data_IF_678205427303
#
_entry.id   IF_678205427303
#
_cell.length_a   1.000
_cell.length_b   1.000
_cell.length_c   1.000
_cell.angle_alpha   90.00
_cell.angle_beta   90.00
_cell.angle_gamma   90.00
#
_symmetry.space_group_name_H-M   'P 1'
#
loop_
_entity.id
_entity.type
_entity.pdbx_description
1 polymer ?
#
# COMPACT_ATOMS: atom_id res chain seq x y z
N UNK A 1 50.58 -30.26 29.11
CA UNK A 1 49.38 -30.15 28.96
C UNK A 1 48.63 -28.67 28.72
N UNK A 2 47.94 -28.85 27.80
CA UNK A 2 47.44 -27.47 27.27
C UNK A 2 46.15 -27.82 28.28
N UNK A 3 46.27 -26.37 29.07
CA UNK A 3 45.04 -25.83 30.02
C UNK A 3 43.83 -25.53 28.85
N UNK A 4 43.00 -26.21 29.43
CA UNK A 4 41.47 -25.97 28.49
C UNK A 4 40.53 -24.82 29.41
N UNK A 5 41.43 -23.41 28.74
CA UNK A 5 39.99 -22.20 29.44
C UNK A 5 38.73 -22.56 28.93
N UNK A 6 37.90 -23.58 29.58
CA UNK A 6 36.41 -23.49 29.17
C UNK A 6 35.60 -22.04 29.59
N UNK A 7 34.72 -21.34 29.20
CA UNK A 7 34.07 -20.99 29.21
C UNK A 7 33.34 -20.53 30.25
N UNK A 8 32.74 -19.98 30.82
CA UNK A 8 32.62 -19.63 32.26
C UNK A 8 31.02 -19.37 31.95
N UNK A 9 30.07 -19.35 32.84
CA UNK A 9 28.57 -19.65 33.05
C UNK A 9 28.00 -18.18 32.75
N UNK A 10 29.25 -17.81 33.81
CA UNK A 10 28.83 -15.71 34.08
C UNK A 10 28.96 -15.48 32.54
N UNK A 11 29.78 -15.43 31.92
CA UNK A 11 30.42 -15.15 30.58
C UNK A 11 29.46 -15.13 29.42
N UNK A 12 28.55 -16.30 29.55
CA UNK A 12 27.83 -16.35 28.65
C UNK A 12 25.85 -16.26 29.43
N UNK A 13 26.06 -15.84 30.36
CA UNK A 13 24.52 -15.48 30.80
C UNK A 13 24.74 -13.51 30.24
N UNK A 14 25.82 -13.33 30.79
CA UNK A 14 26.18 -11.71 29.83
C UNK A 14 26.09 -11.31 28.05
N UNK A 15 26.61 -12.25 27.77
CA UNK A 15 26.78 -12.24 25.98
C UNK A 15 25.06 -12.42 26.07
N UNK A 16 24.20 -13.35 26.61
CA UNK A 16 22.83 -13.46 26.23
C UNK A 16 22.03 -12.34 26.65
N UNK A 17 22.39 -11.49 27.96
CA UNK A 17 22.00 -10.32 28.36
C UNK A 17 21.96 -9.20 27.45
N UNK A 18 23.40 -8.96 26.93
CA UNK A 18 23.63 -8.05 25.32
C UNK A 18 22.54 -8.30 23.94
N UNK A 19 22.93 -9.93 24.07
CA UNK A 19 22.24 -9.85 22.51
C UNK A 19 20.76 -9.89 22.80
N UNK A 20 19.67 -9.95 24.04
CA UNK A 20 18.62 -10.08 24.46
C UNK A 20 18.10 -8.51 24.21
N UNK A 21 19.02 -7.18 25.02
CA UNK A 21 18.81 -5.76 24.34
C UNK A 21 18.70 -5.51 23.25
N UNK A 22 20.06 -5.74 22.29
CA UNK A 22 19.72 -5.65 20.73
C UNK A 22 19.04 -6.17 20.01
N UNK A 23 18.77 -7.47 20.26
CA UNK A 23 17.38 -7.82 19.38
C UNK A 23 16.03 -6.86 20.04
N UNK A 24 15.77 -6.47 21.18
CA UNK A 24 14.56 -5.52 21.70
C UNK A 24 14.79 -4.72 20.47
N UNK A 25 15.72 -3.67 20.57
CA UNK A 25 15.83 -2.65 19.74
C UNK A 25 15.76 -2.98 18.31
N UNK A 26 16.01 -4.06 17.38
CA UNK A 26 16.26 -4.36 15.97
C UNK A 26 15.10 -4.60 15.86
N UNK A 27 14.17 -5.48 16.59
CA UNK A 27 12.82 -5.72 16.06
C UNK A 27 11.69 -5.24 14.91
N UNK A 28 11.44 -3.94 16.17
CA UNK A 28 10.59 -2.88 15.28
C UNK A 28 10.74 -2.40 14.37
N UNK A 29 12.53 -1.94 13.67
CA UNK A 29 13.21 -1.63 12.63
C UNK A 29 12.73 -2.54 11.11
N UNK A 30 12.69 -3.81 11.39
CA UNK A 30 12.46 -5.08 10.33
C UNK A 30 10.90 -4.83 9.61
N UNK A 31 10.02 -4.72 10.62
CA UNK A 31 8.65 -5.15 10.20
C UNK A 31 8.02 -4.21 8.85
N UNK A 32 8.44 -2.83 8.72
CA UNK A 32 8.32 -2.03 7.80
C UNK A 32 8.87 -2.39 6.18
N UNK A 33 9.92 -2.49 6.33
CA UNK A 33 10.69 -2.79 5.45
C UNK A 33 9.65 -4.01 4.49
N UNK A 34 9.69 -5.49 5.40
CA UNK A 34 8.82 -6.54 4.93
C UNK A 34 7.28 -6.04 4.64
N UNK A 35 6.82 -5.72 5.28
CA UNK A 35 5.47 -5.04 4.40
C UNK A 35 5.40 -4.44 3.65
N UNK A 36 6.35 -3.54 3.11
CA UNK A 36 6.20 -2.71 1.99
C UNK A 36 6.53 -3.32 1.04
N UNK A 37 7.33 -4.66 0.90
CA UNK A 37 7.67 -5.20 -0.17
C UNK A 37 6.56 -6.76 -0.27
N UNK A 38 5.61 -6.49 0.54
CA UNK A 38 4.26 -7.26 0.30
C UNK A 38 2.91 -6.62 -0.07
N UNK A 39 2.98 -5.30 0.15
CA UNK A 39 2.22 -4.36 -0.28
C UNK A 39 2.63 -4.07 -2.14
N UNK A 40 3.64 -4.81 -3.00
CA UNK A 40 4.12 -4.19 -3.99
C UNK A 40 3.32 -5.25 -4.94
N UNK A 41 2.50 -6.27 -4.14
CA UNK A 41 1.08 -7.00 -5.01
C UNK A 41 0.41 -6.33 -5.26
N UNK A 42 -0.27 -5.76 -4.18
CA UNK A 42 -1.38 -4.58 -4.23
C UNK A 42 -1.48 -3.56 -5.09
N UNK A 43 -0.09 -3.07 -4.78
CA UNK A 43 0.42 -1.53 -6.17
C UNK A 43 -0.16 -2.03 -7.38
N UNK A 44 0.93 -3.18 -8.13
CA UNK A 44 0.72 -3.89 -8.96
C UNK A 44 -0.36 -3.85 -9.57
N UNK A 45 -1.61 -4.63 -8.74
CA UNK A 45 -3.00 -4.55 -9.16
C UNK A 45 -3.93 -3.73 -9.16
N UNK A 46 -3.46 -2.35 -8.54
CA UNK A 46 -3.53 -0.75 -8.48
C UNK A 46 -3.48 -0.40 -9.39
N UNK A 47 -2.19 -0.30 -10.33
CA UNK A 47 -1.47 -0.26 -11.39
C UNK A 47 -2.36 -0.81 -12.65
N UNK A 48 -2.84 -2.02 -12.76
CA UNK A 48 -3.47 -2.62 -13.59
C UNK A 48 -4.74 -2.17 -13.88
N UNK A 49 -5.23 -1.49 -12.59
CA UNK A 49 -6.71 -1.51 -12.89
C UNK A 49 -6.76 -0.02 -13.32
N UNK A 50 -5.21 0.59 -12.71
CA UNK A 50 -5.49 2.27 -13.02
C UNK A 50 -5.09 2.60 -14.74
N UNK A 51 -4.84 1.54 -15.34
CA UNK A 51 -4.41 1.36 -17.04
C UNK A 51 -5.73 1.19 -17.63
N UNK A 52 -6.62 -0.22 -16.92
CA UNK A 52 -8.16 -0.07 -17.77
C UNK A 52 -8.57 1.02 -17.79
N UNK A 53 -8.71 1.52 -16.47
CA UNK A 53 -9.74 2.99 -16.56
C UNK A 53 -9.05 4.08 -17.19
N UNK A 54 -7.91 4.39 -17.67
CA UNK A 54 -7.36 5.19 -18.07
C UNK A 54 -7.53 5.02 -19.75
N UNK A 55 -7.51 3.31 -20.38
CA UNK A 55 -7.77 2.72 -21.53
C UNK A 55 -8.98 3.47 -21.88
N UNK A 56 -9.99 2.98 -20.77
CA UNK A 56 -11.91 3.16 -20.98
C UNK A 56 -11.95 4.48 -21.33
N UNK A 57 -11.47 5.49 -20.63
CA UNK A 57 -11.45 7.25 -20.42
C UNK A 57 -10.74 7.38 -22.33
N UNK A 58 -9.88 6.74 -22.74
CA UNK A 58 -9.32 7.47 -23.67
C UNK A 58 -10.22 7.11 -25.23
N UNK A 59 -10.95 5.53 -25.02
CA UNK A 59 -12.13 5.36 -26.09
C UNK A 59 -13.28 5.84 -25.34
N UNK A 60 -13.82 6.09 -24.36
CA UNK A 60 -15.14 6.30 -24.19
C UNK A 60 -15.51 8.05 -23.82
N UNK A 61 -14.43 8.56 -23.63
CA UNK A 61 -14.29 9.96 -22.79
C UNK A 61 -15.04 10.39 -21.58
N UNK A 62 -15.36 9.34 -20.91
CA UNK A 62 -15.82 9.36 -19.35
C UNK A 62 -15.35 8.30 -18.51
N UNK A 63 -15.46 8.50 -17.52
CA UNK A 63 -15.18 7.50 -16.38
C UNK A 63 -16.01 6.48 -16.44
N UNK A 64 -15.24 4.95 -16.04
CA UNK A 64 -16.36 4.00 -16.17
C UNK A 64 -16.97 4.33 -15.01
N UNK A 65 -18.44 4.02 -15.23
CA UNK A 65 -19.32 4.23 -13.74
C UNK A 65 -19.36 2.37 -13.05
N UNK A 66 -18.84 1.42 -13.90
CA UNK A 66 -18.87 0.29 -13.31
C UNK A 66 -17.60 -0.46 -13.43
N UNK A 67 -16.96 -1.15 -12.30
CA UNK A 67 -15.80 -2.00 -12.58
C UNK A 67 -15.65 -2.99 -13.60
N UNK A 68 -16.91 -3.28 -14.37
CA UNK A 68 -16.81 -3.98 -15.13
C UNK A 68 -16.86 -3.58 -16.61
N UNK A 69 -17.16 -2.32 -16.49
CA UNK A 69 -16.94 -1.39 -18.19
C UNK A 69 -16.14 -1.32 -18.14
N UNK A 70 -14.76 -0.76 -17.86
CA UNK A 70 -13.04 -0.33 -17.64
C UNK A 70 -12.58 -2.39 -17.62
N UNK A 71 -13.08 -3.26 -17.21
CA UNK A 71 -12.52 -4.63 -17.31
C UNK A 71 -12.08 -4.49 -15.86
N UNK A 72 -12.16 -4.25 -15.09
CA UNK A 72 -11.72 -4.47 -13.56
C UNK A 72 -12.27 -5.42 -13.17
N UNK A 73 -11.01 -6.87 -12.95
CA UNK A 73 -12.06 -8.37 -12.68
C UNK A 73 -11.13 -8.45 -11.30
N UNK A 74 -11.86 -9.32 -10.26
CA UNK A 74 -11.20 -9.68 -9.13
C UNK A 74 -9.86 -10.02 -9.26
N UNK A 75 -9.29 -9.78 -7.86
CA UNK A 75 -7.75 -10.28 -7.75
C UNK A 75 -8.21 -11.72 -7.62
N UNK A 76 -6.99 -12.31 -8.70
CA UNK A 76 -7.26 -13.51 -9.08
C UNK A 76 -6.44 -14.65 -7.66
N UNK A 77 -5.45 -15.70 -7.91
CA UNK A 77 -5.02 -16.00 -6.39
C UNK A 77 -3.87 -15.24 -5.95
N UNK A 78 -4.51 -14.03 -5.69
CA UNK A 78 -3.36 -12.80 -4.69
C UNK A 78 -3.48 -13.10 -3.65
N UNK A 79 -2.27 -12.92 -2.84
CA UNK A 79 -1.46 -13.78 -1.24
C UNK A 79 -1.78 -12.50 -0.95
N UNK A 80 -1.57 -11.15 -0.77
CA UNK A 80 -2.12 -10.17 0.09
C UNK A 80 -2.99 -8.86 -0.36
N UNK A 81 -3.81 -9.32 -1.42
CA UNK A 81 -5.18 -8.94 -2.11
C UNK A 81 -6.44 -9.42 -1.58
N UNK A 82 -7.25 -9.08 -0.85
CA UNK A 82 -8.63 -9.57 -0.74
C UNK A 82 -9.58 -9.17 -1.87
N UNK A 83 -9.46 -7.66 -1.97
CA UNK A 83 -10.75 -7.30 -3.16
C UNK A 83 -9.65 -6.39 -4.24
N UNK A 84 -10.26 -6.17 -5.06
CA UNK A 84 -9.91 -5.10 -6.03
C UNK A 84 -11.17 -4.63 -6.00
N UNK A 85 -11.46 -3.17 -6.69
CA UNK A 85 -12.75 -2.84 -6.59
C UNK A 85 -12.35 -1.16 -7.20
N UNK A 86 -13.97 -1.11 -8.49
CA UNK A 86 -13.86 0.37 -8.82
C UNK A 86 -15.22 0.59 -8.42
N UNK A 87 -15.38 2.02 -7.35
CA UNK A 87 -16.03 2.66 -7.21
C UNK A 87 -16.26 3.92 -8.28
N UNK A 88 -17.36 4.19 -9.63
CA UNK A 88 -17.81 4.88 -10.38
C UNK A 88 -18.09 5.97 -9.88
N UNK A 89 -18.60 6.26 -8.72
CA UNK A 89 -19.44 7.75 -8.01
C UNK A 89 -18.63 8.18 -6.67
N UNK A 90 -17.35 7.57 -6.54
CA UNK A 90 -16.54 8.11 -5.64
C UNK A 90 -15.21 8.32 -6.39
N UNK A 91 -15.22 7.91 -7.80
CA UNK A 91 -14.01 7.80 -8.56
C UNK A 91 -12.46 7.33 -7.98
N UNK A 92 -13.06 5.69 -8.04
CA UNK A 92 -11.51 5.34 -6.32
C UNK A 92 -11.83 3.70 -6.99
N UNK A 93 -10.19 3.78 -7.40
CA UNK A 93 -9.69 2.61 -7.67
C UNK A 93 -9.21 1.84 -6.21
N UNK A 94 -9.81 0.77 -5.29
CA UNK A 94 -9.28 0.39 -4.25
C UNK A 94 -8.66 -1.02 -4.47
N UNK A 95 -7.76 -1.55 -3.25
CA UNK A 95 -7.48 -2.71 -2.74
C UNK A 95 -7.61 -2.79 -1.35
N UNK A 96 -8.57 -3.88 -1.03
CA UNK A 96 -8.26 -4.52 0.36
C UNK A 96 -7.06 -5.58 0.44
N UNK A 97 -6.35 -4.95 1.51
CA UNK A 97 -5.23 -5.71 1.97
C UNK A 97 -5.49 -7.53 3.09
N UNK A 98 -4.74 -8.25 2.63
CA UNK A 98 -5.37 -9.67 3.63
C UNK A 98 -3.68 -10.52 3.53
N UNK A 99 -3.91 -10.98 4.79
CA UNK A 99 -2.70 -11.53 5.39
C UNK A 99 -1.27 -10.83 5.23
N UNK A 100 -1.74 -9.57 6.12
CA UNK A 100 -0.30 -8.88 6.50
C UNK A 100 -0.43 -9.08 7.88
N UNK A 101 0.09 -7.92 9.14
CA UNK A 101 0.61 -7.82 10.02
C UNK A 101 -0.86 -7.03 10.29
N UNK A 102 -1.59 -7.32 11.63
CA UNK A 102 -2.90 -6.69 12.25
C UNK A 102 -2.75 -5.21 11.91
N UNK A 103 -1.89 -4.69 11.69
CA UNK A 103 -2.03 -3.01 11.47
C UNK A 103 -2.05 -2.65 10.32
N UNK A 104 -2.24 -3.55 8.99
CA UNK A 104 -2.22 -3.39 7.60
C UNK A 104 -3.45 -4.09 7.25
N UNK A 105 -3.67 -5.63 7.78
CA UNK A 105 -4.85 -6.62 7.65
C UNK A 105 -5.97 -5.89 7.59
N UNK A 106 -6.79 -5.97 6.44
CA UNK A 106 -8.51 -5.48 5.91
C UNK A 106 -7.97 -3.69 5.89
N UNK A 107 -6.76 -3.01 5.78
CA UNK A 107 -7.04 -2.05 5.42
C UNK A 107 -6.81 -1.64 3.96
N UNK A 108 -7.11 -0.70 3.44
CA UNK A 108 -7.18 -0.55 1.76
C UNK A 108 -6.39 0.67 1.10
N UNK A 109 -5.58 0.40 0.35
CA UNK A 109 -4.64 1.10 -0.64
C UNK A 109 -6.00 1.68 -1.87
N UNK A 110 -5.25 2.85 -2.04
CA UNK A 110 -6.65 3.16 -3.28
C UNK A 110 -6.02 4.31 -3.96
N UNK A 111 -6.17 4.56 -5.52
CA UNK A 111 -6.39 5.92 -6.13
C UNK A 111 -7.26 6.56 -6.45
N UNK A 112 -7.38 7.85 -6.19
CA UNK A 112 -8.27 8.67 -6.12
C UNK A 112 -8.46 9.01 -7.66
N UNK A 113 -9.11 8.76 -8.36
CA UNK A 113 -8.73 9.18 -10.02
C UNK A 113 -9.76 10.55 -10.36
N UNK A 114 -9.30 11.29 -11.34
CA UNK A 114 -10.13 12.46 -11.93
C UNK A 114 -9.28 12.87 -13.35
N UNK A 115 -10.72 13.04 -13.91
CA UNK A 115 -10.22 13.81 -15.54
C UNK A 115 -10.37 15.00 -16.00
N UNK A 116 -9.69 15.29 -16.41
CA UNK A 116 -9.42 16.75 -17.36
C UNK A 116 -10.63 16.51 -18.40
N UNK A 117 -11.10 17.54 -18.93
CA UNK A 117 -12.07 17.86 -20.36
C UNK A 117 -11.22 17.28 -21.82
N UNK A 118 -9.77 17.19 -21.72
CA UNK A 118 -8.94 16.62 -22.58
C UNK A 118 -8.88 14.52 -22.67
N UNK A 119 -9.57 14.46 -21.68
CA UNK A 119 -10.02 12.84 -21.30
C UNK A 119 -8.32 12.19 -21.14
N UNK A 120 -7.70 12.98 -20.17
CA UNK A 120 -6.16 13.02 -19.58
C UNK A 120 -6.84 12.27 -18.12
N UNK A 121 -6.25 11.40 -17.33
CA UNK A 121 -6.60 10.56 -15.89
C UNK A 121 -5.82 11.05 -15.19
N UNK A 122 -5.70 11.55 -13.92
CA UNK A 122 -4.88 12.12 -13.38
C UNK A 122 -5.17 10.61 -11.96
N UNK A 123 -4.64 10.96 -11.42
CA UNK A 123 -4.37 9.54 -9.96
C UNK A 123 -3.39 10.52 -8.76
N UNK A 124 -4.49 9.99 -7.85
CA UNK A 124 -3.83 10.71 -6.20
C UNK A 124 -3.72 9.15 -5.48
N UNK A 125 -2.63 8.45 -5.10
CA UNK A 125 -2.46 7.35 -4.16
C UNK A 125 -2.95 7.55 -2.73
N UNK A 126 -3.72 7.11 -2.07
CA UNK A 126 -4.07 7.08 -0.40
C UNK A 126 -4.19 5.39 0.47
N UNK A 127 -4.61 6.20 1.70
CA UNK A 127 -4.81 4.62 2.33
C UNK A 127 -5.79 4.92 3.58
N UNK A 128 -6.51 4.37 3.94
CA UNK A 128 -7.19 4.00 5.27
C UNK A 128 -6.83 3.87 6.57
N UNK A 129 -5.06 3.35 6.34
CA UNK A 129 -4.01 2.85 7.48
C UNK A 129 -4.02 4.02 8.11
N UNK A 130 -3.93 3.52 9.50
CA UNK A 130 -3.78 4.63 10.69
C UNK A 130 -2.52 5.24 10.53
N UNK A 131 -2.60 6.65 10.75
CA UNK A 131 -1.22 7.53 10.48
C UNK A 131 0.19 7.06 11.30
N UNK A 132 -0.08 6.50 12.09
CA UNK A 132 1.50 5.73 13.37
C UNK A 132 1.97 5.08 12.20
N UNK A 133 1.41 3.90 10.94
CA UNK A 133 1.54 3.16 10.63
C UNK A 133 2.10 3.91 9.45
N UNK A 134 1.74 4.89 8.84
CA UNK A 134 2.30 5.59 7.43
C UNK A 134 3.82 5.05 7.56
N UNK A 135 4.46 5.14 8.06
CA UNK A 135 6.39 4.48 8.19
C UNK A 135 5.95 3.10 7.11
N UNK A 136 4.63 2.36 7.32
CA UNK A 136 4.67 0.89 6.27
C UNK A 136 4.43 1.37 4.66
N UNK A 137 3.94 2.24 4.62
CA UNK A 137 3.65 3.03 3.07
C UNK A 137 4.48 3.64 2.62
N UNK A 138 4.39 3.41 0.86
CA UNK A 138 5.13 4.42 -0.19
C UNK A 138 4.30 5.98 0.84
N UNK A 139 5.31 6.59 0.07
CA UNK A 139 5.02 8.66 0.27
C UNK A 139 4.22 8.60 -0.09
N UNK A 140 3.83 8.73 -1.47
CA UNK A 140 2.77 8.98 -1.75
C UNK A 140 1.54 8.26 -1.77
N UNK A 141 1.16 7.18 -1.04
CA UNK A 141 0.06 6.76 -0.56
C UNK A 141 -0.84 6.99 0.79
N UNK A 142 0.04 8.21 1.86
CA UNK A 142 -0.23 8.18 3.00
C UNK A 142 -1.23 9.53 3.33
N UNK A 143 -2.17 9.38 2.02
CA UNK A 143 -3.38 10.74 2.54
C UNK A 143 -4.59 9.80 2.65
N UNK A 144 -5.44 10.39 3.00
CA UNK A 144 -6.92 10.07 3.54
C UNK A 144 -7.78 10.18 2.48
N UNK A 145 -8.68 9.35 1.80
CA UNK A 145 -9.53 9.33 0.77
C UNK A 145 -9.78 11.09 0.48
N UNK A 146 -10.67 11.93 1.40
CA UNK A 146 -10.60 13.23 1.39
C UNK A 146 -9.49 14.06 0.89
N UNK A 147 -8.58 14.18 1.58
CA UNK A 147 -7.15 14.44 0.76
C UNK A 147 -6.57 13.82 -0.54
N UNK A 148 -6.86 12.57 -1.05
CA UNK A 148 -6.40 12.05 -2.28
C UNK A 148 -7.58 12.76 -3.32
N UNK A 149 -9.13 12.80 -3.30
CA UNK A 149 -9.83 13.37 -3.80
C UNK A 149 -9.99 15.07 -4.17
N UNK A 150 -9.17 15.66 -2.94
CA UNK A 150 -9.36 16.77 -3.04
C UNK A 150 -8.06 17.18 -4.05
N UNK A 151 -7.09 16.38 -4.05
CA UNK A 151 -5.60 16.60 -4.97
C UNK A 151 -6.17 16.11 -5.99
N UNK A 152 -6.41 15.30 -6.54
CA UNK A 152 -6.19 14.61 -7.83
C UNK A 152 -7.70 15.94 -8.70
N UNK A 153 -8.29 16.03 -8.20
CA UNK A 153 -9.65 16.89 -8.47
C UNK A 153 -8.55 18.64 -8.71
N UNK A 154 -7.56 18.81 -7.99
CA UNK A 154 -7.05 19.99 -8.27
C UNK A 154 -6.16 19.83 -9.58
N UNK A 155 -5.01 18.37 -9.56
CA UNK A 155 -4.83 18.13 -10.91
C UNK A 155 -5.34 18.21 -11.98
N UNK A 156 -6.45 17.87 -11.88
CA UNK A 156 -7.75 17.52 -13.12
C UNK A 156 -8.22 18.81 -13.91
N UNK A 157 -8.44 19.62 -12.94
CA UNK A 157 -9.14 20.70 -13.46
C UNK A 157 -7.85 21.98 -12.20
N UNK A 158 -6.82 22.44 -13.26
CA UNK A 158 -6.11 23.37 -12.64
C UNK A 158 -6.86 25.05 -12.60
N UNK A 159 -6.71 25.38 -11.79
CA UNK A 159 -7.10 27.28 -11.88
C UNK A 159 -6.54 27.62 -12.55
N UNK A 160 -7.28 28.59 -14.13
CA UNK A 160 -6.22 29.47 -14.25
C UNK A 160 -5.44 30.66 -13.88
#
# INVERSE_FOLDING_TARGET
MRKQHGFTLIELMIVIAIVAILAAMALPAFQAPIARAKLVEAVGQLDQAKTAVSEYVATQGNLPLTAGDAGIVAPGNAQYVDTLSWDGEQKVIAVKLKNLSGKLNGKSLYFAADKNDSNEVFYVCGSDVDSQYFSYLPVECRKTLSAALTEVKGKAHPSP
#
